data_IF_593317087274
#
_entry.id   IF_593317087274
#
_cell.length_a   1.000
_cell.length_b   1.000
_cell.length_c   1.000
_cell.angle_alpha   90.00
_cell.angle_beta   90.00
_cell.angle_gamma   90.00
#
_symmetry.space_group_name_H-M   'P 1'
#
loop_
_entity.id
_entity.type
_entity.pdbx_description
1 polymer ?
#
# COMPACT_ATOMS: atom_id res chain seq x y z
N UNK A 1 32.35 -23.17 -14.04
CA UNK A 1 32.01 -21.54 -14.20
C UNK A 1 30.22 -22.42 -13.47
N UNK A 2 30.25 -21.77 -12.13
CA UNK A 2 29.05 -21.86 -11.41
C UNK A 2 28.02 -20.99 -11.87
N UNK A 3 26.95 -20.98 -12.65
CA UNK A 3 25.98 -19.97 -13.38
C UNK A 3 24.96 -19.81 -11.66
N UNK A 4 25.27 -19.30 -10.82
CA UNK A 4 24.57 -18.21 -10.21
C UNK A 4 22.71 -18.16 -10.88
N UNK A 5 21.92 -18.62 -11.05
CA UNK A 5 20.42 -18.65 -11.23
C UNK A 5 19.77 -17.57 -10.38
N UNK A 6 19.90 -16.32 -10.23
CA UNK A 6 18.89 -15.76 -9.41
C UNK A 6 17.27 -15.53 -10.09
N UNK A 7 16.74 -16.32 -9.07
CA UNK A 7 15.30 -16.36 -9.62
C UNK A 7 14.43 -14.83 -9.16
N UNK A 8 13.86 -14.39 -10.40
CA UNK A 8 13.19 -12.87 -10.13
C UNK A 8 12.36 -13.26 -9.23
N UNK A 9 12.65 -13.33 -8.13
CA UNK A 9 10.78 -12.92 -7.21
C UNK A 9 10.24 -12.65 -7.71
N UNK A 10 9.10 -12.57 -8.68
CA UNK A 10 8.19 -11.22 -8.52
C UNK A 10 7.74 -10.92 -7.36
N UNK A 11 7.96 -9.88 -7.22
CA UNK A 11 7.51 -9.10 -5.59
C UNK A 11 5.93 -8.67 -5.61
N UNK A 12 5.71 -9.42 -4.62
CA UNK A 12 4.23 -9.35 -4.64
C UNK A 12 3.89 -7.51 -3.91
N UNK A 13 2.75 -6.99 -4.49
CA UNK A 13 2.78 -5.60 -3.51
C UNK A 13 2.79 -5.62 -2.30
N UNK A 14 3.08 -4.74 -1.66
CA UNK A 14 3.59 -4.70 -0.02
C UNK A 14 2.05 -3.55 0.36
N UNK A 15 1.82 -4.34 1.50
CA UNK A 15 0.76 -3.15 1.56
C UNK A 15 1.08 -1.77 2.62
N UNK A 16 0.64 -0.64 1.64
CA UNK A 16 0.91 0.70 2.53
C UNK A 16 0.42 0.88 3.40
N UNK A 17 -0.72 0.71 3.35
CA UNK A 17 -1.74 1.63 4.10
C UNK A 17 -3.20 0.93 4.04
N UNK A 18 -3.98 -0.02 5.12
CA UNK A 18 -4.96 -0.66 5.15
C UNK A 18 -6.18 -0.14 6.55
N UNK A 19 -7.02 -0.12 6.01
CA UNK A 19 -8.09 0.27 6.41
C UNK A 19 -9.09 -0.64 6.24
N UNK A 20 -9.27 -1.92 7.32
CA UNK A 20 -10.36 -2.74 7.07
C UNK A 20 -11.32 -2.57 7.88
N UNK A 21 -11.53 -1.74 9.09
CA UNK A 21 -12.97 -1.09 9.56
C UNK A 21 -13.83 -1.73 10.58
N UNK A 22 -12.79 -3.03 10.81
CA UNK A 22 -13.70 -4.08 11.85
C UNK A 22 -14.03 -3.96 12.92
N UNK A 23 -13.08 -2.88 13.42
CA UNK A 23 -12.79 -2.34 14.91
C UNK A 23 -13.87 -1.48 15.21
N UNK A 24 -14.76 -0.85 14.07
CA UNK A 24 -15.64 0.47 13.65
C UNK A 24 -14.87 1.81 14.46
N UNK A 25 -13.57 1.94 13.81
CA UNK A 25 -12.63 2.75 13.75
C UNK A 25 -12.36 3.31 12.81
N UNK A 26 -11.76 4.59 12.39
CA UNK A 26 -10.91 4.83 10.67
C UNK A 26 -9.33 4.99 10.93
N UNK A 27 -8.85 4.55 12.28
CA UNK A 27 -7.32 4.35 12.24
C UNK A 27 -7.44 3.51 11.64
N UNK A 28 -5.59 3.47 11.05
CA UNK A 28 -4.36 2.58 9.73
C UNK A 28 -4.77 1.55 10.77
N UNK A 29 -5.14 0.00 10.29
CA UNK A 29 -5.27 -1.50 10.60
C UNK A 29 -3.71 -2.07 10.56
N UNK A 30 -2.92 -1.83 9.20
CA UNK A 30 -1.42 -2.21 9.00
C UNK A 30 -1.19 -1.37 8.51
N UNK A 31 0.14 -0.71 8.58
CA UNK A 31 0.89 0.04 7.68
C UNK A 31 2.36 0.04 7.49
N UNK A 32 3.29 0.58 6.50
CA UNK A 32 4.77 0.26 6.23
C UNK A 32 5.01 1.33 5.49
N UNK A 33 4.17 2.45 5.23
CA UNK A 33 4.14 4.04 4.98
C UNK A 33 5.24 5.00 6.15
N UNK A 34 5.64 5.46 5.42
CA UNK A 34 6.43 6.48 6.16
C UNK A 34 5.75 7.49 6.64
N UNK A 35 5.83 7.53 8.45
CA UNK A 35 4.73 8.43 8.98
C UNK A 35 3.50 7.38 9.13
N UNK A 36 2.56 8.16 9.92
CA UNK A 36 0.68 7.26 10.07
C UNK A 36 -0.53 7.98 8.87
N UNK A 37 -0.65 6.48 7.96
CA UNK A 37 -1.86 6.76 7.38
C UNK A 37 -2.76 7.80 8.05
N UNK A 38 -3.73 8.12 7.47
CA UNK A 38 -4.52 8.81 7.55
C UNK A 38 -5.81 8.78 6.97
N UNK A 39 -7.14 8.77 7.40
CA UNK A 39 -8.06 8.74 6.36
C UNK A 39 -9.50 9.49 7.18
N UNK A 40 -9.43 10.07 6.56
CA UNK A 40 -10.91 11.45 6.88
C UNK A 40 -11.83 11.65 5.81
N UNK A 41 -13.06 11.89 6.44
CA UNK A 41 -14.27 12.64 5.44
C UNK A 41 -14.67 13.60 5.74
N UNK A 42 -15.58 14.53 4.45
CA UNK A 42 -16.32 15.82 5.26
C UNK A 42 -17.47 15.71 4.78
N UNK A 43 -18.42 13.93 4.66
CA UNK A 43 -19.18 13.88 4.93
C UNK A 43 -20.13 13.54 6.30
N UNK A 44 -21.33 14.58 6.15
CA UNK A 44 -22.18 14.90 7.34
C UNK A 44 -22.20 13.43 8.63
N UNK A 45 -22.73 12.32 7.63
CA UNK A 45 -23.03 11.80 8.90
C UNK A 45 -22.28 10.41 8.47
N UNK A 46 -21.73 9.49 9.53
CA UNK A 46 -21.02 8.12 9.06
C UNK A 46 -21.75 6.96 10.12
N UNK A 47 -21.46 5.79 9.89
CA UNK A 47 -21.54 4.96 10.81
C UNK A 47 -20.88 3.36 10.30
N UNK A 48 -20.51 2.48 11.38
CA UNK A 48 -19.67 1.09 11.11
C UNK A 48 -21.66 -0.10 10.63
N UNK A 49 -21.15 -0.26 9.79
CA UNK A 49 -22.57 -1.59 9.19
C UNK A 49 -21.51 -2.66 9.23
N UNK A 50 -22.58 -3.95 8.93
CA UNK A 50 -21.38 -5.38 8.47
C UNK A 50 -21.26 -5.00 6.86
N UNK A 51 -19.38 -5.80 6.79
CA UNK A 51 -18.82 -5.46 5.70
C UNK A 51 -18.93 -7.20 4.96
N UNK A 52 -17.49 -6.97 4.52
CA UNK A 52 -17.33 -8.22 3.35
C UNK A 52 -16.05 -8.83 3.42
N UNK A 53 -15.76 -9.85 2.98
CA UNK A 53 -14.16 -10.14 2.60
C UNK A 53 -13.79 -10.15 1.55
N UNK A 54 -14.36 -9.18 0.66
CA UNK A 54 -13.84 -8.72 -0.54
C UNK A 54 -12.92 -7.59 -0.74
N UNK A 55 -11.78 -7.74 -1.15
CA UNK A 55 -10.74 -7.14 -0.76
C UNK A 55 -10.22 -7.42 0.59
N UNK A 56 -10.60 -8.07 1.65
CA UNK A 56 -10.11 -8.71 2.61
C UNK A 56 -8.60 -9.36 2.18
N UNK A 57 -7.76 -8.83 3.18
CA UNK A 57 -6.07 -8.87 3.43
C UNK A 57 -5.75 -9.99 4.46
N UNK A 58 -5.15 -10.95 4.38
CA UNK A 58 -4.69 -12.15 5.16
C UNK A 58 -5.27 -12.75 5.66
N UNK A 59 -6.69 -12.88 5.25
CA UNK A 59 -8.00 -13.84 5.72
C UNK A 59 -8.51 -12.93 6.78
N UNK A 60 -8.35 -11.62 6.86
CA UNK A 60 -9.24 -10.45 7.91
C UNK A 60 -10.38 -11.06 7.57
N UNK A 61 -11.12 -10.97 8.22
CA UNK A 61 -13.21 -11.36 8.89
C UNK A 61 -13.49 -10.46 8.01
N UNK A 62 -15.00 -10.61 7.81
CA UNK A 62 -15.97 -9.28 7.00
C UNK A 62 -15.74 -8.21 7.73
N UNK A 63 -15.92 -8.06 9.41
CA UNK A 63 -15.97 -7.51 10.15
C UNK A 63 -17.41 -6.27 9.74
N UNK A 64 -16.68 -5.24 9.43
CA UNK A 64 -17.33 -4.23 9.40
C UNK A 64 -17.08 -2.80 8.43
N UNK A 65 -18.33 -2.70 7.22
CA UNK A 65 -17.71 -1.09 7.02
C UNK A 65 -17.77 0.20 6.78
N UNK A 66 -16.94 0.88 6.81
CA UNK A 66 -17.44 2.15 6.81
C UNK A 66 -18.55 2.97 5.91
N UNK A 67 -19.53 3.61 6.13
CA UNK A 67 -20.58 3.85 5.86
C UNK A 67 -20.40 5.13 5.73
N UNK A 68 -21.09 5.61 4.87
CA UNK A 68 -21.38 7.23 4.99
C UNK A 68 -22.75 7.99 4.47
N UNK A 69 -23.72 8.03 5.05
CA UNK A 69 -24.56 8.37 5.33
C UNK A 69 -25.83 9.56 5.61
N UNK A 70 -25.10 10.85 4.79
CA UNK A 70 -26.03 11.82 4.69
C UNK A 70 -26.53 11.68 3.28
N UNK A 71 -27.42 10.65 2.77
CA UNK A 71 -28.08 10.99 1.57
C UNK A 71 -27.37 12.18 0.77
N UNK A 72 -28.53 12.21 -0.35
CA UNK A 72 -28.53 13.44 -0.84
C UNK A 72 -27.63 14.96 -0.92
N UNK A 73 -27.81 14.64 0.18
CA UNK A 73 -27.19 16.43 1.42
C UNK A 73 -25.61 16.04 1.13
N UNK A 74 -24.97 14.61 1.13
CA UNK A 74 -23.52 14.33 1.18
C UNK A 74 -22.83 14.41 -0.54
N UNK A 75 -24.04 14.69 -1.29
CA UNK A 75 -23.19 14.85 -2.57
C UNK A 75 -22.25 15.93 -2.78
N UNK A 76 -20.99 15.32 -3.32
CA UNK A 76 -19.92 16.19 -3.85
C UNK A 76 -18.98 16.22 -2.11
N UNK A 77 -19.24 15.50 -1.24
CA UNK A 77 -18.75 15.52 -0.38
C UNK A 77 -17.08 14.19 -0.42
N UNK A 78 -16.29 13.91 0.66
CA UNK A 78 -15.48 13.12 -0.19
C UNK A 78 -15.05 12.01 1.28
N UNK A 79 -14.24 10.94 1.08
CA UNK A 79 -13.23 10.24 1.53
C UNK A 79 -12.10 10.25 1.01
N UNK A 80 -11.06 10.67 2.09
CA UNK A 80 -9.75 11.18 1.61
C UNK A 80 -8.90 9.89 2.43
N UNK A 81 -7.71 9.65 2.02
CA UNK A 81 -6.53 8.99 2.84
C UNK A 81 -5.05 9.67 2.44
N UNK A 82 -4.50 10.18 3.60
CA UNK A 82 -3.21 10.20 2.98
C UNK A 82 -2.32 9.00 3.82
N UNK A 83 -1.28 8.57 3.11
CA UNK A 83 -0.37 7.28 2.84
C UNK A 83 0.60 8.34 2.24
N UNK A 84 1.86 8.11 2.35
CA UNK A 84 3.29 8.35 2.22
C UNK A 84 3.44 7.52 1.75
N UNK A 85 3.73 7.39 0.29
CA UNK A 85 4.44 6.67 -0.33
C UNK A 85 5.96 6.26 -0.75
N UNK A 86 6.60 7.08 0.15
CA UNK A 86 8.04 6.69 -0.10
C UNK A 86 8.70 5.70 0.66
N UNK A 87 9.57 5.43 -0.26
CA UNK A 87 9.80 3.83 -0.16
C UNK A 87 9.47 2.84 -1.03
N UNK A 88 8.40 3.30 -2.06
CA UNK A 88 7.25 2.83 -2.80
C UNK A 88 7.40 2.91 -4.26
N UNK A 89 7.32 1.90 -5.43
CA UNK A 89 6.69 1.90 -6.61
C UNK A 89 5.53 1.69 -7.17
N UNK A 90 5.08 1.48 -8.35
CA UNK A 90 3.93 0.91 -8.64
C UNK A 90 2.57 1.19 -7.91
N UNK A 91 2.41 2.02 -7.50
CA UNK A 91 1.20 2.16 -6.50
C UNK A 91 0.00 1.50 -7.09
N UNK A 92 -1.08 1.32 -6.31
CA UNK A 92 -2.67 0.41 -6.81
C UNK A 92 -3.27 1.17 -5.33
N UNK A 93 -4.37 1.35 -5.44
CA UNK A 93 -5.06 1.64 -4.70
C UNK A 93 -6.44 0.59 -4.65
N UNK A 94 -6.95 -0.08 -3.72
CA UNK A 94 -8.38 -1.24 -4.44
C UNK A 94 -9.09 -0.69 -2.71
N UNK A 95 -10.26 -1.69 -2.87
CA UNK A 95 -11.40 -1.09 -1.85
C UNK A 95 -12.97 -1.87 -2.33
N UNK A 96 -13.36 -2.60 -1.42
CA UNK A 96 -14.41 -3.14 -1.49
C UNK A 96 -15.67 -2.09 -1.73
N UNK A 97 -16.70 -2.05 -2.28
CA UNK A 97 -17.52 -0.81 -2.38
C UNK A 97 -18.93 -1.22 -2.76
N UNK A 98 -20.38 -0.74 -2.04
CA UNK A 98 -21.51 -1.26 -1.72
C UNK A 98 -22.41 0.09 -1.99
N UNK A 99 -23.55 0.43 -2.98
CA UNK A 99 -24.50 1.84 -2.20
C UNK A 99 -25.80 1.52 -2.00
N UNK A 100 -26.79 1.44 -1.16
CA UNK A 100 -28.11 1.42 -1.16
C UNK A 100 -28.56 1.81 -2.71
N UNK A 101 -30.24 1.69 -2.78
CA UNK A 101 -30.52 2.20 -3.79
C UNK A 101 -30.68 3.33 -4.33
N UNK A 102 -30.96 4.16 -3.36
CA UNK A 102 -30.93 5.70 -3.44
C UNK A 102 -29.86 6.34 -2.97
N UNK A 103 -28.68 5.38 -3.23
CA UNK A 103 -27.39 6.25 -2.66
C UNK A 103 -26.92 6.55 -3.66
N UNK A 104 -25.22 6.96 -3.28
CA UNK A 104 -24.03 7.47 -4.42
C UNK A 104 -23.70 6.92 -5.21
N UNK A 105 -24.75 7.16 -6.39
CA UNK A 105 -24.41 6.65 -7.72
C UNK A 105 -23.55 6.97 -8.88
N UNK A 106 -22.33 8.05 -7.65
CA UNK A 106 -21.51 8.43 -8.77
C UNK A 106 -20.24 8.48 -7.80
N UNK A 107 -19.10 7.24 -7.91
CA UNK A 107 -18.00 8.05 -6.83
C UNK A 107 -16.56 8.24 -7.97
N UNK A 108 -16.03 9.63 -7.56
CA UNK A 108 -14.92 9.90 -8.64
C UNK A 108 -13.64 9.47 -7.61
N UNK A 109 -12.60 8.56 -7.93
CA UNK A 109 -11.72 7.92 -7.74
C UNK A 109 -10.37 9.66 -8.36
N UNK A 110 -9.86 9.73 -7.30
CA UNK A 110 -8.76 10.74 -7.09
C UNK A 110 -7.18 10.73 -6.78
N UNK A 111 -6.13 11.33 -6.85
CA UNK A 111 -4.84 10.89 -6.70
C UNK A 111 -4.44 12.83 -6.50
N UNK A 112 -3.29 12.67 -5.51
CA UNK A 112 -2.42 13.96 -5.32
C UNK A 112 -1.27 13.79 -5.10
N UNK A 113 -0.27 14.43 -5.80
CA UNK A 113 1.05 14.12 -5.52
C UNK A 113 1.95 15.16 -4.64
N UNK A 114 1.39 16.07 -4.08
CA UNK A 114 1.45 17.14 -2.99
C UNK A 114 0.60 17.29 -1.72
N UNK A 115 -0.46 16.55 -1.57
CA UNK A 115 -1.08 16.34 -0.53
C UNK A 115 -2.63 17.12 -0.80
N UNK A 116 -2.63 18.09 -1.61
CA UNK A 116 -3.82 19.28 -1.31
C UNK A 116 -3.84 19.46 -3.12
N UNK A 117 -3.36 19.42 -4.38
CA UNK A 117 -4.42 19.20 -5.36
C UNK A 117 -5.31 18.01 -5.74
N UNK A 118 -5.93 17.61 -6.21
CA UNK A 118 -6.50 16.27 -6.81
C UNK A 118 -6.73 15.97 -8.32
N UNK A 119 -5.96 14.98 -8.65
CA UNK A 119 -6.67 14.90 -10.40
C UNK A 119 -8.02 13.53 -9.70
N UNK A 120 -8.37 13.85 -11.16
CA UNK A 120 -9.59 12.86 -11.10
C UNK A 120 -8.46 11.10 -12.23
N UNK A 121 -9.14 10.48 -11.79
CA UNK A 121 -8.55 8.99 -12.20
C UNK A 121 -9.58 8.92 -12.93
N UNK A 122 -9.40 8.88 -14.72
CA UNK A 122 -10.74 7.67 -15.30
C UNK A 122 -11.81 8.58 -14.80
N UNK A 123 -13.17 7.99 -15.23
CA UNK A 123 -14.22 8.80 -15.12
C UNK A 123 -14.53 8.36 -13.43
N UNK A 124 -15.95 8.69 -13.45
CA UNK A 124 -16.81 8.08 -11.63
C UNK A 124 -17.06 7.17 -12.47
N UNK A 125 -17.73 5.97 -11.56
CA UNK A 125 -18.48 4.93 -11.63
C UNK A 125 -19.72 4.63 -10.52
N UNK A 126 -20.60 3.63 -10.99
CA UNK A 126 -21.96 3.65 -10.28
C UNK A 126 -21.45 2.30 -9.47
N UNK A 127 -21.20 2.44 -8.04
CA UNK A 127 -21.07 1.35 -7.29
C UNK A 127 -22.67 0.57 -7.37
N UNK A 128 -22.17 -0.71 -7.45
CA UNK A 128 -23.69 -1.78 -7.39
C UNK A 128 -24.06 -1.75 -5.87
N UNK A 129 -25.43 -2.22 -5.92
CA UNK A 129 -26.29 -2.79 -4.60
C UNK A 129 -25.59 -3.88 -3.81
N UNK A 130 -24.80 -4.65 -4.16
CA UNK A 130 -24.07 -5.56 -3.63
C UNK A 130 -22.12 -5.17 -3.53
N UNK A 131 -21.93 -5.55 -2.65
CA UNK A 131 -20.43 -5.27 -2.87
C UNK A 131 -19.76 -6.18 -3.77
N UNK A 132 -18.85 -4.68 -4.44
CA UNK A 132 -17.66 -5.11 -6.10
C UNK A 132 -16.52 -4.44 -5.55
N UNK A 133 -15.15 -4.94 -6.29
CA UNK A 133 -14.13 -4.71 -5.74
C UNK A 133 -13.74 -3.46 -6.92
N UNK A 134 -13.07 -2.54 -6.38
CA UNK A 134 -12.64 -1.15 -7.24
C UNK A 134 -11.25 -1.26 -7.00
N UNK A 135 -10.46 -1.17 -8.11
CA UNK A 135 -8.93 -1.02 -8.34
C UNK A 135 -8.42 -0.08 -9.17
N UNK A 136 -7.76 0.48 -8.50
CA UNK A 136 -7.18 1.55 -9.50
C UNK A 136 -5.42 1.26 -9.51
N UNK A 137 -5.42 0.94 -10.79
CA UNK A 137 -3.40 1.06 -11.06
C UNK A 137 -3.13 2.16 -11.77
N UNK A 138 -1.78 3.01 -10.49
CA UNK A 138 -1.46 4.20 -10.74
C UNK A 138 -0.09 3.84 -11.13
N UNK A 139 0.02 2.87 -11.34
CA UNK A 139 1.81 2.45 -11.91
C UNK A 139 2.18 3.49 -12.75
N UNK A 140 1.65 3.35 -13.59
CA UNK A 140 1.78 4.81 -14.82
C UNK A 140 1.82 6.54 -14.32
N UNK A 141 1.78 6.80 -13.02
CA UNK A 141 1.95 7.77 -12.27
C UNK A 141 3.23 7.90 -11.80
N UNK A 142 4.21 8.37 -12.16
CA UNK A 142 5.74 8.19 -11.61
C UNK A 142 6.15 9.13 -10.62
N UNK A 143 4.90 10.11 -10.32
CA UNK A 143 5.04 11.39 -9.48
C UNK A 143 4.43 10.65 -8.09
N UNK A 144 3.81 9.48 -7.96
CA UNK A 144 3.77 8.84 -6.77
C UNK A 144 4.23 8.27 -6.21
N UNK A 145 5.50 8.10 -7.47
CA UNK A 145 6.33 6.94 -7.02
C UNK A 145 7.57 7.65 -5.69
N UNK A 146 8.41 7.19 -4.97
CA UNK A 146 8.59 7.88 -3.34
C UNK A 146 8.20 8.93 -3.20
N UNK A 147 7.00 9.31 -2.90
CA UNK A 147 6.37 10.31 -2.82
C UNK A 147 5.91 10.56 -1.39
N UNK A 148 6.19 10.99 -0.12
CA UNK A 148 6.01 11.54 0.83
C UNK A 148 4.26 12.15 1.25
N UNK A 149 3.65 12.85 0.31
CA UNK A 149 2.58 13.39 0.15
C UNK A 149 1.32 12.73 -0.77
N UNK A 150 2.19 12.04 -1.20
CA UNK A 150 0.76 10.99 -1.64
C UNK A 150 -0.75 10.78 -1.15
N UNK A 151 -1.63 11.42 -1.89
CA UNK A 151 -3.27 11.13 -1.07
C UNK A 151 -4.15 10.84 -2.22
N UNK A 152 -5.30 10.42 -1.52
CA UNK A 152 -6.10 9.47 -2.39
C UNK A 152 -7.48 9.52 -1.79
N UNK A 153 -8.56 10.41 -3.32
CA UNK A 153 -9.87 10.41 -2.40
C UNK A 153 -10.40 9.92 -3.20
N UNK A 154 -12.26 10.18 -2.58
CA UNK A 154 -13.33 9.17 -3.37
C UNK A 154 -14.30 10.24 -3.28
N UNK A 155 -14.72 11.04 -4.37
CA UNK A 155 -15.99 12.24 -4.16
C UNK A 155 -16.86 11.41 -4.68
N UNK A 156 -18.26 11.54 -3.61
CA UNK A 156 -19.45 10.56 -3.53
C UNK A 156 -20.32 11.65 -3.89
N UNK A 157 -21.06 11.32 -4.81
CA UNK A 157 -22.20 12.37 -5.82
C UNK A 157 -23.47 10.88 -6.01
N UNK A 158 -24.61 11.90 -6.59
CA UNK A 158 -25.47 10.87 -7.62
C UNK A 158 -26.58 10.19 -6.54
N UNK A 159 -26.70 10.71 -4.92
CA UNK A 159 -27.41 10.25 -4.44
C UNK A 159 -29.09 10.93 -4.55
N UNK A 160 -29.98 10.20 -4.55
CA UNK A 160 -31.46 10.49 -5.06
C UNK A 160 -32.21 10.87 -4.07
N UNK A 161 -31.63 9.99 -2.61
CA UNK A 161 -32.13 10.11 -1.25
C UNK A 161 -31.66 10.71 -0.22
N UNK A 162 -32.43 10.80 0.76
CA UNK A 162 -32.31 12.02 2.17
C UNK A 162 -31.68 10.73 2.73
N UNK A 163 -31.91 9.52 2.74
CA UNK A 163 -31.06 8.16 3.60
C UNK A 163 -30.38 7.57 3.09
N UNK A 164 -29.88 7.78 1.66
CA UNK A 164 -28.69 7.02 1.06
C UNK A 164 -27.38 7.28 1.43
N UNK A 165 -26.89 5.39 1.11
CA UNK A 165 -25.95 5.51 1.82
C UNK A 165 -24.79 4.76 0.95
N UNK A 166 -23.85 5.24 1.28
CA UNK A 166 -22.13 4.42 0.28
C UNK A 166 -21.80 3.61 1.51
N UNK A 167 -20.95 2.29 1.11
CA UNK A 167 -19.90 1.23 2.36
C UNK A 167 -18.49 1.78 1.54
N UNK A 168 -17.51 1.52 2.16
CA UNK A 168 -16.23 1.22 1.60
C UNK A 168 -15.57 0.39 2.93
N UNK A 169 -14.64 -0.69 2.70
CA UNK A 169 -14.76 -1.96 3.15
C UNK A 169 -13.12 -2.32 2.44
N UNK A 170 -12.46 -2.27 3.28
CA UNK A 170 -11.05 -3.09 3.16
C UNK A 170 -10.26 -2.17 2.28
N UNK A 171 -10.17 -1.16 2.73
CA UNK A 171 -9.49 -0.02 2.11
C UNK A 171 -7.71 -0.05 2.11
N UNK A 172 -7.37 -0.39 0.85
CA UNK A 172 -5.86 -0.70 0.75
C UNK A 172 -5.33 0.35 -0.27
N UNK A 173 -4.62 0.63 0.34
CA UNK A 173 -2.88 1.25 -0.47
C UNK A 173 -1.63 0.33 -0.81
N UNK A 174 -1.75 0.34 -1.92
CA UNK A 174 -0.12 -1.08 -2.08
C UNK A 174 0.55 -0.34 -3.11
N UNK A 175 1.96 -1.10 -3.11
CA UNK A 175 2.96 -1.09 -4.14
C UNK A 175 4.00 -1.82 -3.97
N UNK A 176 5.10 -1.73 -4.88
CA UNK A 176 6.19 -2.45 -4.49
C UNK A 176 7.38 -1.74 -3.87
N UNK A 177 7.97 -2.59 -2.56
CA UNK A 177 9.03 -1.88 -2.15
C UNK A 177 10.08 -1.61 -3.27
N UNK A 178 10.23 -0.04 -3.10
CA UNK A 178 11.93 -0.02 -3.81
C UNK A 178 12.74 -0.45 -2.96
N UNK A 179 14.16 -1.14 -4.14
CA UNK A 179 14.90 -2.01 -3.28
C UNK A 179 15.84 -1.01 -2.93
N UNK A 180 15.76 -0.47 -1.26
CA UNK A 180 16.82 0.08 -0.74
C UNK A 180 18.18 -0.89 -0.81
N UNK A 181 19.30 -0.53 -1.59
CA UNK A 181 20.40 -0.63 -1.93
C UNK A 181 20.75 -0.77 -0.48
N UNK A 182 20.97 -1.53 0.50
CA UNK A 182 21.63 -1.48 1.85
C UNK A 182 22.98 -2.05 1.35
N UNK A 183 24.21 -1.60 1.49
CA UNK A 183 25.39 -2.10 0.79
C UNK A 183 25.60 -3.50 2.06
N UNK A 184 25.42 -4.25 0.61
CA UNK A 184 26.19 -5.98 1.28
C UNK A 184 26.95 -5.52 2.38
N UNK A 185 27.45 -5.83 3.46
CA UNK A 185 28.14 -6.31 4.36
C UNK A 185 29.33 -7.24 3.39
N UNK A 186 30.45 -7.02 2.45
CA UNK A 186 31.03 -7.78 2.18
C UNK A 186 31.55 -8.87 3.26
N UNK A 187 31.48 -10.54 3.20
CA UNK A 187 31.63 -11.32 4.07
C UNK A 187 33.15 -11.31 4.33
N UNK A 188 33.01 -11.50 5.50
CA UNK A 188 34.80 -11.32 6.38
C UNK A 188 35.36 -12.84 5.45
N UNK A 189 35.08 -13.31 4.21
CA UNK A 189 35.53 -14.17 4.02
C UNK A 189 37.06 -13.55 2.67
N UNK A 190 37.13 -12.64 2.48
CA UNK A 190 37.77 -11.31 1.96
C UNK A 190 39.10 -11.59 2.89
N UNK A 191 38.79 -11.52 4.41
CA UNK A 191 39.84 -11.20 5.21
C UNK A 191 40.09 -12.80 5.42
N UNK A 192 39.12 -13.91 5.95
CA UNK A 192 39.93 -15.40 5.75
C UNK A 192 40.89 -15.85 4.31
N UNK A 193 40.37 -15.27 2.90
CA UNK A 193 41.74 -15.41 1.62
C UNK A 193 42.45 -14.98 1.98
N UNK A 194 42.47 -13.51 2.89
CA UNK A 194 43.92 -12.80 2.61
C UNK A 194 45.06 -13.27 3.78
N UNK A 195 44.30 -13.59 4.85
CA UNK A 195 44.60 -14.85 5.92
C UNK A 195 45.69 -15.83 5.64
N UNK A 196 44.94 -16.82 5.18
CA UNK A 196 45.09 -17.92 4.25
C UNK A 196 46.22 -18.40 3.58
N UNK A 197 46.39 -17.38 2.78
CA UNK A 197 47.65 -16.96 2.26
C UNK A 197 49.16 -16.43 2.77
N UNK A 198 48.83 -15.66 3.44
CA UNK A 198 50.00 -15.25 4.52
C UNK A 198 50.65 -16.07 5.10
N UNK A 199 49.55 -17.05 6.13
CA UNK A 199 50.35 -18.18 6.93
C UNK A 199 50.69 -19.26 6.43
N UNK A 200 50.47 -19.64 4.89
CA UNK A 200 50.92 -20.88 4.20
C UNK A 200 52.39 -20.47 4.06
N UNK A 201 52.38 -19.21 3.35
CA UNK A 201 54.26 -18.55 2.68
C UNK A 201 54.88 -18.47 4.04
N UNK A 202 54.62 -18.64 5.36
CA UNK A 202 54.86 -18.31 6.67
C UNK A 202 55.82 -19.62 6.92
N UNK A 203 54.53 -20.66 6.98
CA UNK A 203 54.98 -21.97 7.30
C UNK A 203 56.07 -22.60 6.64
N UNK A 204 56.08 -22.46 4.88
CA UNK A 204 56.71 -23.12 4.32
C UNK A 204 58.01 -22.38 4.36
N UNK A 205 58.43 -20.77 4.53
CA UNK A 205 59.89 -20.33 4.89
C UNK A 205 59.99 -21.01 5.99
N UNK A 206 59.69 -21.10 7.28
CA UNK A 206 60.21 -21.69 8.14
C UNK A 206 60.78 -23.44 8.16
N UNK A 207 60.40 -23.87 7.36
CA UNK A 207 60.73 -25.40 7.08
C UNK A 207 61.84 -25.63 6.60
N UNK A 208 62.10 -25.17 5.25
CA UNK A 208 63.59 -24.59 4.85
C UNK A 208 64.89 -23.69 5.80
N UNK A 209 64.67 -23.49 6.90
CA UNK A 209 65.55 -23.15 7.72
C UNK A 209 66.14 -24.40 8.74
N UNK A 210 65.28 -25.35 8.77
CA UNK A 210 65.63 -26.14 9.38
C UNK A 210 66.22 -27.59 9.15
N UNK A 211 66.93 -27.36 8.11
CA UNK A 211 67.64 -28.26 7.61
C UNK A 211 69.01 -28.24 7.30
N UNK A 212 69.95 -27.29 8.01
CA UNK A 212 71.26 -26.88 7.48
C UNK A 212 71.94 -27.38 9.02
N UNK A 213 72.05 -28.26 9.52
CA UNK A 213 73.51 -28.84 10.29
C UNK A 213 73.59 -29.90 10.21
#
# INVERSE_FOLDING_TARGET
LIIICAAAVGTQADEIALFNFNDSDTVVDRENAVGTPTLTTTASSTSFVTGTTLNAQMGDAAGQAFNLTGGSGDNGRFLQVNASTQNFTNINVSFATQRSATGFASLQFQYSTDGTTFINFGSAFDPMTSFTLQTFNLSGITALNNNANAAFRIVINGATGSTGTVRFDNLLVSGTAAQVNAPVPEPATVFLLGSGLAGTVGAIRRRRRSKSV
#
